data_IF_431401475615
#
_entry.id   IF_431401475615
#
_cell.length_a   1.000
_cell.length_b   1.000
_cell.length_c   1.000
_cell.angle_alpha   90.00
_cell.angle_beta   90.00
_cell.angle_gamma   90.00
#
_symmetry.space_group_name_H-M   'P 1'
#
loop_
_entity.id
_entity.type
_entity.pdbx_description
1 polymer ?
#
# COMPACT_ATOMS: atom_id res chain seq x y z
N UNK A 1 -16.94 20.49 -20.87
CA UNK A 1 -16.72 19.93 -19.37
C UNK A 1 -15.57 19.15 -19.94
N UNK A 2 -14.01 19.09 -19.65
CA UNK A 2 -13.26 18.64 -20.01
C UNK A 2 -13.28 17.22 -19.26
N UNK A 3 -13.81 15.92 -19.76
CA UNK A 3 -13.59 14.66 -19.28
C UNK A 3 -11.91 14.45 -18.28
N UNK A 4 -11.56 14.27 -16.96
CA UNK A 4 -10.43 13.96 -17.29
C UNK A 4 -10.03 12.41 -17.78
N UNK A 5 -8.78 12.98 -17.93
CA UNK A 5 -8.32 11.25 -18.58
C UNK A 5 -7.96 10.13 -17.88
N UNK A 6 -7.38 10.22 -16.79
CA UNK A 6 -7.61 9.39 -15.84
C UNK A 6 -8.68 8.98 -15.40
N UNK A 7 -10.27 9.69 -15.35
CA UNK A 7 -11.09 9.39 -14.45
C UNK A 7 -11.71 8.54 -15.72
N UNK A 8 -11.75 8.74 -16.83
CA UNK A 8 -12.06 7.67 -17.65
C UNK A 8 -11.29 6.28 -17.67
N UNK A 9 -10.54 6.18 -17.70
CA UNK A 9 -9.50 5.11 -17.22
C UNK A 9 -9.84 4.22 -15.85
N UNK A 10 -10.38 5.09 -15.07
CA UNK A 10 -10.84 4.48 -13.70
C UNK A 10 -12.04 4.02 -13.66
N UNK A 11 -12.94 4.38 -14.25
CA UNK A 11 -14.32 3.85 -14.96
C UNK A 11 -14.10 2.97 -15.73
N UNK A 12 -12.73 2.76 -16.89
CA UNK A 12 -12.88 1.48 -17.89
C UNK A 12 -12.00 0.04 -16.87
N UNK A 13 -11.29 0.50 -15.78
CA UNK A 13 -10.98 -0.56 -15.33
C UNK A 13 -12.05 -1.00 -14.43
N UNK A 14 -12.83 -0.42 -13.37
CA UNK A 14 -13.94 -0.40 -12.61
C UNK A 14 -14.71 -1.28 -13.45
N UNK A 15 -15.30 -1.22 -14.97
CA UNK A 15 -16.35 -2.06 -15.63
C UNK A 15 -15.36 -3.27 -15.90
N UNK A 16 -14.15 -3.50 -16.16
CA UNK A 16 -13.41 -4.59 -16.48
C UNK A 16 -13.72 -6.03 -15.11
N UNK A 17 -13.22 -5.05 -13.89
CA UNK A 17 -13.31 -5.90 -12.31
C UNK A 17 -15.05 -6.39 -12.47
N UNK A 18 -15.94 -5.42 -12.64
CA UNK A 18 -17.13 -5.73 -12.16
C UNK A 18 -17.72 -6.62 -13.79
N UNK A 19 -17.14 -6.95 -14.92
CA UNK A 19 -17.28 -8.01 -15.45
C UNK A 19 -16.33 -9.16 -15.31
N UNK A 20 -15.83 -9.39 -14.25
CA UNK A 20 -14.94 -10.71 -13.66
C UNK A 20 -14.40 -10.73 -14.47
N UNK A 21 -13.44 -10.10 -15.54
CA UNK A 21 -12.04 -10.34 -16.14
C UNK A 21 -10.98 -10.11 -14.75
N UNK A 22 -11.28 -9.53 -13.82
CA UNK A 22 -10.39 -9.57 -12.55
C UNK A 22 -11.44 -10.07 -11.52
N UNK A 23 -10.81 -10.81 -11.04
CA UNK A 23 -11.50 -11.48 -9.67
C UNK A 23 -10.63 -10.82 -8.37
N UNK A 24 -11.58 -11.48 -7.33
CA UNK A 24 -10.94 -10.76 -5.80
C UNK A 24 -9.89 -11.48 -5.68
N UNK A 25 -9.11 -10.63 -5.55
CA UNK A 25 -7.37 -11.36 -4.87
C UNK A 25 -6.51 -11.37 -6.18
N UNK A 26 -7.21 -11.52 -8.12
CA UNK A 26 -5.91 -11.24 -8.77
C UNK A 26 -5.39 -9.96 -8.66
N UNK A 27 -4.12 -10.09 -9.47
CA UNK A 27 -3.07 -9.12 -9.38
C UNK A 27 -3.79 -8.24 -10.53
N UNK A 28 -3.73 -6.53 -10.75
CA UNK A 28 -3.53 -5.99 -11.31
C UNK A 28 -2.59 -5.69 -11.69
N UNK A 29 -1.89 -5.60 -13.33
CA UNK A 29 -0.98 -5.43 -14.05
C UNK A 29 -0.45 -3.98 -13.75
N UNK A 30 0.74 -3.95 -13.25
CA UNK A 30 1.85 -2.72 -12.75
C UNK A 30 1.49 -1.61 -13.53
N UNK A 31 1.38 -0.93 -12.52
CA UNK A 31 1.38 0.52 -13.51
C UNK A 31 1.90 0.79 -14.77
N UNK A 32 3.20 0.64 -14.79
CA UNK A 32 3.69 0.48 -16.13
C UNK A 32 3.39 -0.03 -16.93
N UNK A 33 3.02 -1.25 -16.99
CA UNK A 33 2.00 -1.74 -18.16
C UNK A 33 1.02 -1.29 -18.68
N UNK A 34 0.16 -0.93 -17.42
CA UNK A 34 -0.98 -0.03 -17.71
C UNK A 34 -0.64 1.18 -18.27
N UNK A 35 -0.12 2.08 -17.75
CA UNK A 35 0.62 3.01 -18.69
C UNK A 35 0.94 3.13 -20.39
N UNK A 36 1.48 2.04 -20.59
CA UNK A 36 1.96 1.74 -21.57
C UNK A 36 0.81 0.81 -22.24
N UNK A 37 -0.12 0.04 -21.92
CA UNK A 37 -1.26 -0.14 -22.74
C UNK A 37 -2.37 1.10 -23.10
N UNK A 38 -2.88 1.54 -22.12
CA UNK A 38 -3.65 2.96 -22.17
C UNK A 38 -3.05 3.78 -23.06
N UNK A 39 -1.54 4.04 -23.53
CA UNK A 39 -0.49 4.92 -23.88
C UNK A 39 -0.80 6.29 -23.22
N UNK A 40 -0.75 6.34 -22.00
CA UNK A 40 -0.49 7.81 -21.25
C UNK A 40 0.32 7.80 -20.28
N UNK A 41 0.65 8.85 -19.72
CA UNK A 41 1.86 8.66 -18.51
C UNK A 41 1.26 8.17 -17.23
N UNK A 42 2.28 7.41 -16.62
CA UNK A 42 2.30 6.58 -15.50
C UNK A 42 1.75 7.80 -14.34
N UNK A 43 1.60 9.08 -14.22
CA UNK A 43 1.03 9.69 -13.58
C UNK A 43 -0.46 9.72 -13.27
N UNK A 44 -0.90 9.72 -14.48
CA UNK A 44 -2.80 9.64 -15.43
C UNK A 44 -3.00 8.08 -14.48
N UNK A 45 -2.57 6.87 -14.73
CA UNK A 45 -2.52 5.82 -13.89
C UNK A 45 -2.77 6.06 -12.75
N UNK A 46 -1.80 6.71 -12.09
CA UNK A 46 -1.67 6.56 -10.66
C UNK A 46 -2.62 7.25 -9.88
N UNK A 47 -3.47 8.53 -10.95
CA UNK A 47 -4.36 9.18 -10.24
C UNK A 47 -5.69 8.24 -10.58
N UNK A 48 -5.85 7.49 -11.16
CA UNK A 48 -7.07 6.34 -11.99
C UNK A 48 -6.58 5.11 -10.49
N UNK A 49 -5.53 4.90 -10.46
CA UNK A 49 -5.93 4.11 -9.44
C UNK A 49 -5.89 4.14 -8.11
N UNK A 50 -5.49 5.50 -7.92
CA UNK A 50 -5.75 6.26 -6.20
C UNK A 50 -7.25 6.33 -6.17
N UNK A 51 -8.33 6.55 -7.33
CA UNK A 51 -9.33 7.03 -7.25
C UNK A 51 -10.15 5.74 -7.28
N UNK A 52 -9.90 4.29 -7.64
CA UNK A 52 -10.29 2.91 -7.61
C UNK A 52 -9.86 2.45 -6.51
N UNK A 53 -8.97 2.74 -5.77
CA UNK A 53 -8.86 2.32 -4.53
C UNK A 53 -9.37 3.37 -3.39
N UNK A 54 -9.59 4.38 -3.37
CA UNK A 54 -10.52 5.29 -2.68
C UNK A 54 -12.21 4.59 -2.68
N UNK A 55 -12.30 3.90 -4.08
CA UNK A 55 -13.38 3.04 -3.77
C UNK A 55 -13.86 1.82 -3.25
N UNK A 56 -12.46 1.28 -2.69
CA UNK A 56 -12.38 -0.52 -2.56
C UNK A 56 -12.37 -0.98 -3.11
N UNK A 57 -11.98 -1.00 -4.98
CA UNK A 57 -12.07 -1.95 -6.06
C UNK A 57 -10.98 -2.35 -5.83
N UNK A 58 -9.36 -1.79 -5.65
CA UNK A 58 -8.21 -1.99 -5.77
C UNK A 58 -7.44 -2.22 -4.18
N UNK A 59 -6.44 -2.58 -3.83
CA UNK A 59 -5.91 -2.94 -2.85
C UNK A 59 -4.27 -2.71 -3.54
N UNK A 60 -3.69 -1.60 -2.69
CA UNK A 60 -2.21 -2.07 -3.47
C UNK A 60 -1.61 -2.63 -2.09
N UNK A 61 -1.13 -3.82 -2.26
CA UNK A 61 -0.43 -4.76 -1.42
C UNK A 61 1.25 -4.45 -2.01
N UNK A 62 2.34 -3.62 -0.85
CA UNK A 62 2.94 -3.29 -1.30
C UNK A 62 4.16 -5.13 -0.95
N UNK A 63 4.58 -5.62 -2.22
CA UNK A 63 5.23 -6.87 -1.97
C UNK A 63 6.65 -6.82 -2.20
N UNK A 64 7.33 -6.31 -1.40
CA UNK A 64 8.51 -5.90 -1.16
C UNK A 64 9.35 -4.97 -0.41
N UNK A 65 9.90 -5.39 0.69
CA UNK A 65 10.21 -7.00 1.20
C UNK A 65 11.31 -6.90 2.65
N UNK A 66 11.15 -7.95 3.05
CA UNK A 66 12.15 -8.37 4.45
C UNK A 66 13.44 -9.01 3.99
N UNK A 67 14.07 -8.76 4.71
CA UNK A 67 15.43 -9.61 4.82
C UNK A 67 15.47 -10.62 5.66
N UNK A 68 15.59 -11.76 6.22
CA UNK A 68 16.07 -12.44 7.29
C UNK A 68 17.59 -11.99 8.18
N UNK A 69 17.15 -11.05 9.38
CA UNK A 69 18.42 -11.01 9.85
C UNK A 69 18.31 -11.58 11.21
N UNK A 70 20.05 -12.01 11.44
CA UNK A 70 19.35 -13.03 12.88
C UNK A 70 20.51 -12.08 13.40
N UNK A 71 19.55 -12.26 15.30
CA UNK A 71 20.39 -11.33 16.13
C UNK A 71 21.68 -11.56 16.59
N UNK A 72 22.67 -10.88 16.44
CA UNK A 72 24.17 -11.15 17.00
C UNK A 72 24.11 -11.08 18.23
N UNK A 73 25.32 -11.47 19.02
CA UNK A 73 25.72 -11.73 20.76
C UNK A 73 25.35 -10.02 21.41
N UNK A 74 25.43 -8.85 20.21
CA UNK A 74 25.09 -7.60 20.88
C UNK A 74 23.55 -7.31 20.86
N UNK A 75 22.69 -7.91 19.87
CA UNK A 75 21.71 -7.46 19.92
C UNK A 75 20.76 -8.67 21.58
N UNK A 76 21.38 -9.45 21.70
CA UNK A 76 20.99 -10.52 22.91
C UNK A 76 21.39 -9.30 24.27
N UNK A 77 22.48 -8.83 24.23
CA UNK A 77 22.61 -8.23 25.60
C UNK A 77 22.06 -7.11 25.55
N UNK A 78 21.40 -6.17 24.62
CA UNK A 78 20.03 -5.12 24.69
C UNK A 78 18.74 -5.42 25.32
N UNK A 79 18.44 -6.57 24.70
CA UNK A 79 17.36 -7.31 25.16
C UNK A 79 17.18 -7.65 26.21
N UNK A 80 18.47 -8.31 27.08
CA UNK A 80 18.12 -8.96 28.36
C UNK A 80 18.34 -7.16 29.52
N UNK A 81 19.17 -6.19 28.86
CA UNK A 81 19.24 -5.49 30.01
C UNK A 81 17.87 -4.33 29.34
N UNK A 82 16.98 -4.41 28.58
CA UNK A 82 16.17 -3.74 28.64
C UNK A 82 14.59 -4.27 29.41
N UNK A 83 14.67 -6.02 29.70
CA UNK A 83 14.17 -6.24 30.00
C UNK A 83 14.15 -6.21 32.01
N UNK A 84 16.08 -6.04 32.82
CA UNK A 84 15.63 -5.73 33.88
C UNK A 84 15.39 -4.40 34.23
N UNK A 85 15.93 -3.65 33.18
CA UNK A 85 15.42 -2.06 33.92
C UNK A 85 13.93 -1.46 34.04
N UNK A 86 12.84 -2.55 34.25
CA UNK A 86 11.44 -2.71 34.50
C UNK A 86 11.29 -2.06 36.11
N UNK A 87 11.65 -0.95 36.26
CA UNK A 87 11.27 -0.28 37.29
C UNK A 87 10.29 0.98 37.15
N UNK A 88 9.48 0.43 37.15
CA UNK A 88 8.27 2.13 37.51
C UNK A 88 8.44 3.32 36.64
N UNK A 89 7.72 3.91 36.03
CA UNK A 89 6.46 4.85 35.87
C UNK A 89 5.68 4.27 35.10
N UNK A 90 4.44 3.99 34.83
CA UNK A 90 3.06 3.92 34.53
C UNK A 90 2.71 4.93 35.90
N UNK A 91 1.84 6.14 35.16
CA UNK A 91 1.23 6.96 36.82
C UNK A 91 2.00 8.19 36.43
N UNK A 92 1.62 9.25 35.73
CA UNK A 92 0.00 9.97 35.89
C UNK A 92 0.09 10.98 34.47
N UNK A 93 -1.37 11.14 34.03
CA UNK A 93 -2.37 12.25 34.18
C UNK A 93 -1.28 13.38 33.47
N UNK A 94 -2.23 13.95 32.20
CA UNK A 94 -2.91 15.43 31.99
C UNK A 94 -2.18 16.66 32.32
N UNK A 95 -2.82 17.29 31.78
CA UNK A 95 -2.89 18.76 31.70
C UNK A 95 -1.30 19.68 32.14
N UNK A 96 -1.27 20.65 31.55
CA UNK A 96 -0.49 22.47 31.93
C UNK A 96 0.70 22.42 32.38
#
# INVERSE_FOLDING_TARGET
MGTLLYQSIADDIEQLILHKEYKDGDCLPSERVLATQYGVSRNVIREAIKILTEKKLVTNVIVKGNYVTLPNETDLVDMVESALNTSASCLLYDTE
#
